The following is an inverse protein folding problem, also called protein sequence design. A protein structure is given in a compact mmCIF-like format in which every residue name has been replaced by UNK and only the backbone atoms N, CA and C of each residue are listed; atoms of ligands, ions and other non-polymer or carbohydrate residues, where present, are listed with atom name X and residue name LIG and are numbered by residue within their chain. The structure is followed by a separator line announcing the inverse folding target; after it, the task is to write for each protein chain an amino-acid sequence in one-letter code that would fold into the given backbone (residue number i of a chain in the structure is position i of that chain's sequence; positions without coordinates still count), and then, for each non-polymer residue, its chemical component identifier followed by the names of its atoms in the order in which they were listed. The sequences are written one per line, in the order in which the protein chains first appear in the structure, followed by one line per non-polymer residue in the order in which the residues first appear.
data_IF_932064776249
#
_entry.id   IF_932064776249
#
_cell.length_a   1.000
_cell.length_b   1.000
_cell.length_c   1.000
_cell.angle_alpha   90.00
_cell.angle_beta   90.00
_cell.angle_gamma   90.00
#
_symmetry.space_group_name_H-M   'P 1'
#
loop_
_entity.id
_entity.type
_entity.pdbx_description
1 polymer ?
#
# COMPACT_ATOMS: atom_id res chain seq x y z
N UNK A 1 -4.82 -4.59 -23.86
CA UNK A 1 -6.37 -4.29 -22.59
C UNK A 1 -6.37 -2.96 -21.95
N UNK A 2 -6.74 -1.79 -22.62
CA UNK A 2 -6.54 -0.71 -21.01
C UNK A 2 -6.49 -1.06 -19.80
N UNK A 3 -6.17 0.14 -19.00
CA UNK A 3 -6.17 -0.09 -17.57
C UNK A 3 -7.51 -0.15 -16.81
N UNK A 4 -7.97 0.92 -17.07
CA UNK A 4 -9.42 0.13 -16.89
C UNK A 4 -9.99 -1.06 -17.18
N UNK A 5 -10.01 -1.06 -17.79
CA UNK A 5 -11.02 -2.30 -18.35
C UNK A 5 -10.77 -3.44 -17.11
N UNK A 6 -9.17 -3.48 -17.15
CA UNK A 6 -8.42 -4.62 -16.29
C UNK A 6 -8.50 -3.68 -14.86
N UNK A 7 -8.88 -2.73 -14.31
CA UNK A 7 -9.22 -2.75 -13.05
C UNK A 7 -10.77 -3.07 -13.00
N UNK A 8 -11.42 -3.31 -13.98
CA UNK A 8 -13.26 -3.63 -13.13
C UNK A 8 -13.02 -4.84 -13.42
N UNK A 9 -12.28 -5.34 -14.37
CA UNK A 9 -12.06 -7.21 -13.73
C UNK A 9 -11.02 -7.81 -12.46
N UNK A 10 -10.74 -6.51 -12.29
CA UNK A 10 -10.15 -6.94 -10.82
C UNK A 10 -11.04 -6.47 -9.77
N UNK A 11 -12.52 -6.11 -9.86
CA UNK A 11 -13.20 -5.34 -9.27
C UNK A 11 -12.61 -4.45 -8.29
N UNK A 12 -11.64 -3.45 -8.73
CA UNK A 12 -11.19 -2.63 -8.13
C UNK A 12 -12.59 -1.20 -8.17
N UNK A 13 -12.95 -0.36 -7.10
CA UNK A 13 -13.68 0.30 -6.33
C UNK A 13 -14.13 1.44 -7.92
N UNK A 14 -15.21 1.82 -7.66
CA UNK A 14 -15.89 3.04 -8.86
C UNK A 14 -15.16 4.01 -8.52
N UNK A 15 -14.97 4.52 -7.63
CA UNK A 15 -14.24 6.15 -7.14
C UNK A 15 -12.81 5.49 -8.25
N UNK A 16 -11.62 4.83 -7.86
CA UNK A 16 -10.85 4.63 -8.92
C UNK A 16 -10.76 3.96 -10.34
N UNK A 17 -12.05 3.58 -10.60
CA UNK A 17 -12.29 3.47 -11.92
C UNK A 17 -12.73 4.65 -12.52
N UNK A 18 -13.25 5.34 -11.95
CA UNK A 18 -14.09 7.00 -12.40
C UNK A 18 -12.49 7.73 -12.25
N UNK A 19 -11.59 7.96 -11.55
CA UNK A 19 -10.33 8.63 -11.17
C UNK A 19 -9.50 8.70 -13.19
N UNK A 20 -9.16 6.49 -12.96
CA UNK A 20 -8.74 6.41 -14.42
C UNK A 20 -8.67 6.99 -15.60
N UNK A 21 -9.89 7.18 -15.56
CA UNK A 21 -10.64 7.66 -16.72
C UNK A 21 -9.66 7.20 -17.85
N UNK A 22 -9.47 8.13 -18.82
CA UNK A 22 -8.42 7.76 -20.61
C UNK A 22 -6.93 8.01 -19.59
N UNK A 23 -6.69 7.63 -18.59
CA UNK A 23 -5.26 7.67 -18.02
C UNK A 23 -4.60 6.40 -18.71
N UNK A 24 -3.25 6.38 -18.93
CA UNK A 24 -2.16 4.98 -18.79
C UNK A 24 -1.96 5.02 -17.77
N UNK A 25 -0.85 3.59 -18.15
CA UNK A 25 -0.90 3.23 -16.71
C UNK A 25 0.93 3.71 -15.73
N UNK A 26 1.82 4.51 -16.49
CA UNK A 26 2.53 5.05 -16.07
C UNK A 26 2.16 6.65 -15.62
N UNK A 27 0.92 7.24 -16.35
CA UNK A 27 0.03 8.54 -15.85
C UNK A 27 0.00 8.36 -14.55
N UNK A 28 -1.17 6.96 -14.37
CA UNK A 28 -1.75 6.56 -13.14
C UNK A 28 -0.91 6.85 -12.26
N UNK A 29 0.17 5.99 -12.08
CA UNK A 29 1.07 5.82 -10.97
C UNK A 29 1.97 6.77 -10.89
N UNK A 30 2.17 7.60 -11.48
CA UNK A 30 2.86 8.64 -11.33
C UNK A 30 2.18 9.96 -10.79
N UNK A 31 0.60 10.15 -10.89
CA UNK A 31 -0.39 11.20 -10.56
C UNK A 31 -1.15 10.60 -9.50
N UNK A 32 -1.43 9.55 -9.10
CA UNK A 32 -2.42 9.26 -7.98
C UNK A 32 -2.28 9.64 -6.19
N UNK A 33 -2.72 10.02 -6.08
CA UNK A 33 -2.89 10.83 -4.57
C UNK A 33 -3.23 10.12 -3.63
N UNK A 34 -3.92 8.90 -4.38
CA UNK A 34 -4.59 7.62 -2.77
C UNK A 34 -3.55 6.33 -3.11
N UNK A 35 -2.51 6.76 -2.02
CA UNK A 35 -1.50 5.38 -1.86
C UNK A 35 -2.34 3.91 -0.85
N UNK A 36 -3.50 3.93 -0.90
CA UNK A 36 -4.31 2.90 -0.31
C UNK A 36 -5.13 2.43 -1.62
N UNK A 37 -5.11 2.81 -2.62
CA UNK A 37 -5.61 2.90 -4.35
C UNK A 37 -3.99 1.76 -5.20
N UNK A 38 -3.29 2.68 -4.97
CA UNK A 38 -1.55 2.33 -5.09
C UNK A 38 -1.31 0.71 -4.43
N UNK A 39 -1.33 0.55 -3.21
CA UNK A 39 -1.49 -0.49 -2.74
C UNK A 39 -2.12 -1.81 -2.49
N UNK A 40 -3.16 -1.58 -2.89
CA UNK A 40 -4.11 -2.50 -3.83
C UNK A 40 -3.52 -2.74 -5.35
N UNK A 41 -3.67 -1.59 -5.96
CA UNK A 41 -3.05 -2.68 -7.39
C UNK A 41 -1.97 -3.61 -7.20
N UNK A 42 -0.81 -2.58 -6.18
CA UNK A 42 0.37 -3.53 -6.57
C UNK A 42 0.23 -4.92 -5.40
N UNK A 43 -0.91 -5.10 -4.97
CA UNK A 43 -0.76 -5.96 -4.68
C UNK A 43 -1.94 -6.79 -5.38
N UNK A 44 -2.59 -6.79 -6.39
CA UNK A 44 -3.12 -7.67 -7.61
C UNK A 44 -1.96 -7.87 -8.58
N UNK A 45 -0.66 -7.52 -8.29
CA UNK A 45 0.45 -7.49 -9.56
C UNK A 45 1.21 -8.51 -8.98
N UNK A 46 2.29 -9.35 -9.56
CA UNK A 46 3.26 -10.31 -9.40
C UNK A 46 4.29 -9.76 -9.01
N UNK A 47 4.27 -8.17 -7.66
CA UNK A 47 5.67 -8.21 -7.38
C UNK A 47 6.06 -8.66 -6.08
N UNK A 48 7.46 -8.46 -5.68
CA UNK A 48 7.94 -8.88 -4.58
C UNK A 48 6.98 -8.65 -3.14
N UNK A 49 6.40 -9.00 -2.48
CA UNK A 49 5.87 -9.15 -1.27
C UNK A 49 6.13 -7.71 0.00
N UNK A 50 7.94 -8.56 -0.09
CA UNK A 50 8.59 -7.32 0.42
C UNK A 50 8.31 -6.26 0.01
N UNK A 51 8.40 -6.02 -1.03
CA UNK A 51 8.12 -4.40 -1.82
C UNK A 51 7.02 -3.77 -1.03
N UNK A 52 5.97 -4.91 -1.40
CA UNK A 52 4.07 -4.26 -0.91
C UNK A 52 4.27 -3.87 0.56
N UNK A 53 4.72 -4.94 1.41
CA UNK A 53 5.08 -4.79 2.67
C UNK A 53 5.43 -3.31 3.27
N UNK A 54 6.81 -3.62 2.72
CA UNK A 54 7.65 -1.98 3.44
C UNK A 54 6.70 -1.16 3.13
N UNK A 55 6.24 -0.61 1.76
CA UNK A 55 5.43 0.42 1.15
C UNK A 55 4.05 0.38 2.49
N UNK A 56 3.80 -0.82 2.44
CA UNK A 56 2.42 -0.70 3.45
C UNK A 56 3.19 0.29 5.21
N UNK A 57 4.34 -0.48 5.24
CA UNK A 57 4.96 0.09 6.90
C UNK A 57 4.96 1.46 6.54
N UNK A 58 5.86 1.95 5.28
CA UNK A 58 5.76 3.43 5.48
C UNK A 58 4.61 4.37 5.30
N UNK A 59 3.64 3.76 4.62
CA UNK A 59 2.42 4.78 4.93
C UNK A 59 2.07 4.66 5.98
N UNK A 60 1.69 3.56 6.69
CA UNK A 60 1.15 3.47 8.28
C UNK A 60 1.84 3.88 9.18
N UNK A 61 3.28 4.36 9.18
CA UNK A 61 4.18 4.91 10.13
C UNK A 61 4.01 6.43 10.05
N UNK A 62 3.38 7.32 8.49
CA UNK A 62 2.86 8.49 8.81
C UNK A 62 1.78 8.85 9.11
N UNK A 63 0.91 7.58 10.21
CA UNK A 63 -0.44 7.76 10.92
C UNK A 63 0.01 7.79 12.30
N UNK A 64 1.21 7.20 12.88
CA UNK A 64 1.46 7.24 14.49
C UNK A 64 1.76 8.31 14.95
N UNK A 65 1.72 9.86 14.40
CA UNK A 65 1.60 11.23 14.87
C UNK A 65 -0.12 11.06 15.37
N UNK A 66 -1.24 10.38 14.87
CA UNK A 66 -2.52 10.84 15.34
C UNK A 66 -2.65 9.48 16.49
N UNK A 67 -2.08 8.61 16.81
CA UNK A 67 -2.20 7.50 17.53
C UNK A 67 -1.99 8.07 18.90
N UNK A 68 -3.12 7.61 20.41
CA UNK A 68 -3.22 8.53 21.36
C UNK A 68 -1.22 7.96 22.08
N UNK A 69 -0.96 8.81 22.87
CA UNK A 69 0.09 8.36 23.58
C UNK A 69 -0.31 7.11 24.59
N UNK A 70 0.86 6.58 24.39
CA UNK A 70 0.94 5.12 25.30
C UNK A 70 0.08 4.12 24.56
N UNK A 71 -0.28 4.25 23.23
CA UNK A 71 -0.48 3.01 22.35
C UNK A 71 0.02 2.94 21.63
N UNK A 72 0.45 1.37 21.60
CA UNK A 72 1.95 1.44 21.36
C UNK A 72 1.52 0.11 20.31
N UNK A 73 0.51 -0.43 20.18
CA UNK A 73 0.57 -1.71 19.21
C UNK A 73 0.37 -1.28 17.72
N UNK A 74 0.13 -0.14 17.30
CA UNK A 74 0.22 0.12 15.64
C UNK A 74 1.68 0.12 15.37
N UNK A 75 2.53 0.72 16.36
CA UNK A 75 4.25 0.63 16.34
C UNK A 75 4.56 -0.60 16.13
N UNK A 76 4.09 -1.35 16.99
CA UNK A 76 4.56 -3.09 17.18
C UNK A 76 3.91 -3.42 15.73
N UNK A 77 2.97 -3.21 15.32
CA UNK A 77 2.42 -4.05 14.16
C UNK A 77 3.10 -3.20 12.70
N UNK A 78 4.03 -2.02 12.84
CA UNK A 78 4.48 -1.92 11.48
C UNK A 78 6.36 -2.68 12.02
N UNK A 79 6.71 -2.59 13.32
CA UNK A 79 7.83 -3.42 13.25
C UNK A 79 8.12 -4.79 13.01
N UNK A 80 6.72 -5.14 13.40
CA UNK A 80 6.82 -6.73 13.31
C UNK A 80 6.97 -7.16 11.50
N UNK A 81 6.40 -6.50 11.14
CA UNK A 81 5.99 -6.14 9.64
C UNK A 81 7.41 -5.96 8.91
N UNK A 82 8.16 -5.06 9.49
CA UNK A 82 9.61 -5.03 8.89
C UNK A 82 10.62 -5.99 9.13
N UNK A 83 10.33 -7.09 10.67
CA UNK A 83 10.89 -7.92 11.23
C UNK A 83 10.87 -8.94 9.56
N UNK A 84 9.70 -9.02 9.56
CA UNK A 84 9.41 -10.37 8.45
C UNK A 84 10.23 -9.65 7.28
N UNK A 85 10.00 -8.75 6.81
CA UNK A 85 10.89 -8.43 5.68
C UNK A 85 12.28 -8.65 5.62
N UNK A 86 12.88 -8.57 6.74
CA UNK A 86 14.26 -8.82 7.46
C UNK A 86 14.43 -10.53 7.58
N UNK A 87 13.36 -11.38 7.36
CA UNK A 87 13.46 -12.61 8.10
C UNK A 87 13.31 -12.94 9.55
N UNK A 88 13.09 -12.02 10.22
CA UNK A 88 12.94 -11.92 11.58
C UNK A 88 11.41 -12.02 12.39
N UNK A 89 10.57 -12.36 11.30
CA UNK A 89 9.39 -12.91 11.86
C UNK A 89 8.54 -13.81 11.21
N UNK A 90 7.53 -14.18 11.61
CA UNK A 90 6.99 -15.17 11.02
C UNK A 90 5.44 -14.59 10.10
N UNK A 91 4.64 -14.61 8.99
CA UNK A 91 3.69 -14.02 8.61
C UNK A 91 2.49 -14.55 10.13
N UNK A 92 1.99 -15.66 10.47
CA UNK A 92 1.65 -15.52 11.42
C UNK A 92 1.84 -14.29 12.82
N UNK A 93 3.18 -13.56 12.96
CA UNK A 93 3.58 -12.51 13.97
C UNK A 93 2.85 -11.55 13.20
N UNK A 94 2.90 -11.04 11.75
CA UNK A 94 2.79 -9.87 11.11
C UNK A 94 0.87 -10.32 11.20
N UNK A 95 -0.04 -11.57 11.11
CA UNK A 95 -1.19 -10.76 10.83
C UNK A 95 -1.84 -10.64 12.39
N UNK A 96 -1.16 -11.48 13.36
CA UNK A 96 -1.79 -11.10 14.97
C UNK A 96 -1.58 -9.25 15.06
N UNK A 97 -0.45 -8.76 14.89
CA UNK A 97 -0.12 -7.34 15.33
C UNK A 97 -0.99 -6.89 14.21
N UNK A 98 -1.11 -6.85 12.97
CA UNK A 98 -2.36 -6.29 12.65
C UNK A 98 -3.52 -6.06 13.13
N UNK A 99 -4.04 -7.52 13.24
CA UNK A 99 -5.31 -7.41 14.23
C UNK A 99 -5.58 -6.49 15.49
N UNK A 100 -4.08 -6.59 16.23
CA UNK A 100 -4.34 -5.17 16.99
C UNK A 100 -3.96 -4.18 17.14
N UNK A 101 -3.34 -4.00 15.64
CA UNK A 101 -3.70 -2.28 15.20
C UNK A 101 -4.56 -1.94 13.95
N UNK A 102 -5.48 -2.87 13.88
CA UNK A 102 -6.68 -2.47 12.82
C UNK A 102 -7.18 -1.34 12.59
N UNK A 103 -7.40 -0.47 14.16
CA UNK A 103 -8.02 0.65 14.40
C UNK A 103 -7.12 2.20 13.70
N UNK A 104 -5.78 1.89 13.64
CA UNK A 104 -4.55 3.24 13.57
C UNK A 104 -4.32 4.11 12.90
N UNK A 105 -5.23 3.27 11.77
CA UNK A 105 -4.73 3.61 10.49
C UNK A 105 -5.66 4.69 9.73
N UNK A 106 -5.13 5.99 10.31
CA UNK A 106 -6.35 7.12 9.54
C UNK A 106 -6.04 7.76 7.87
N UNK A 107 -7.30 7.90 7.61
CA UNK A 107 -7.10 8.30 6.32
C UNK A 107 -6.69 10.16 5.84
N UNK A 108 -6.14 10.23 7.10
CA UNK A 108 -5.26 11.51 6.94
C UNK A 108 -3.94 11.74 6.12
N UNK A 109 -3.23 10.70 5.91
CA UNK A 109 -1.81 10.37 5.18
C UNK A 109 -1.93 10.27 3.27
N UNK A 110 -3.31 10.12 3.27
CA UNK A 110 -3.08 9.60 1.92
C UNK A 110 -1.94 10.05 0.59
N UNK A 111 -1.73 11.23 0.85
CA UNK A 111 -0.84 11.63 -0.28
C UNK A 111 0.58 11.28 0.24
N UNK A 112 1.02 11.53 1.39
CA UNK A 112 2.54 11.06 2.31
C UNK A 112 2.13 9.25 1.62
N UNK A 113 1.35 9.28 1.72
CA UNK A 113 1.09 7.65 1.62
C UNK A 113 1.50 7.02 -0.32
N UNK A 114 0.80 7.35 -0.92
CA UNK A 114 1.11 7.74 -2.23
C UNK A 114 2.57 7.66 -2.48
N UNK A 115 3.30 8.88 -2.26
CA UNK A 115 4.83 9.46 -2.55
C UNK A 115 5.57 8.21 -1.52
N UNK A 116 5.51 7.51 -0.79
CA UNK A 116 6.33 6.82 -0.39
C UNK A 116 5.78 5.48 -0.52
N UNK A 117 5.21 4.66 -1.02
CA UNK A 117 4.45 3.54 -2.46
C UNK A 117 5.22 3.97 -3.94
N UNK A 118 5.28 4.93 -4.22
CA UNK A 118 5.98 5.28 -5.52
C UNK A 118 7.78 5.06 -4.75
N UNK A 119 8.27 5.66 -3.92
CA UNK A 119 9.39 5.39 -3.11
C UNK A 119 10.17 3.64 -3.17
N UNK A 120 9.08 3.11 -3.16
CA UNK A 120 9.21 1.52 -2.71
C UNK A 120 9.42 0.97 -3.88
N UNK A 121 8.11 1.54 -4.69
CA UNK A 121 7.61 0.15 -5.73
C UNK A 121 7.58 1.44 -6.98
N UNK A 122 8.32 1.99 -7.55
CA UNK A 122 8.98 2.47 -8.77
C UNK A 122 8.17 2.15 -9.64
N UNK A 123 7.78 3.21 -10.94
CA UNK A 123 6.59 2.23 -12.19
C UNK A 123 7.86 1.69 -12.55
N UNK A 124 8.95 1.27 -12.74
CA UNK A 124 9.47 -0.04 -13.20
C UNK A 124 8.89 -0.77 -13.02
N UNK A 125 8.60 -1.25 -11.71
CA UNK A 125 8.72 -2.47 -10.48
C UNK A 125 6.96 -2.67 -11.63
N UNK A 126 5.87 -1.97 -11.49
CA UNK A 126 4.78 -2.04 -11.82
C UNK A 126 4.70 -1.80 -13.48
N UNK A 127 5.32 -1.59 -14.38
CA UNK A 127 6.16 -1.76 -15.73
C UNK A 127 5.92 -3.52 -16.14
N UNK A 128 7.12 -3.84 -15.19
CA UNK A 128 7.37 -5.50 -15.33
C UNK A 128 6.26 -6.46 -15.14
N UNK A 129 5.43 -5.81 -13.83
CA UNK A 129 4.51 -6.83 -13.75
C UNK A 129 3.30 -6.73 -14.18
N UNK A 130 3.20 -5.13 -15.16
CA UNK A 130 1.46 -5.35 -15.84
C UNK A 130 1.62 -6.25 -17.00
N UNK A 131 1.41 -7.01 -17.24
CA UNK A 131 1.26 -7.94 -18.30
C UNK A 131 0.01 -8.09 -18.97
#
# INVERSE_FOLDING_TARGET
MKIRERLEEMNACHDAVKWIGRRGIKTAWRDCKRGDWMLWAAGHLNIDRKLLVLAACDCAETALQYVPKGEDRPAKAIQTSRNWCAGNATMQDVRNAAHAAAYAAANAARKACADLVRARIPFDVIKAAWK
#
